data_IF_992256882119
#
_entry.id   IF_992256882119
#
_cell.length_a   1.000
_cell.length_b   1.000
_cell.length_c   1.000
_cell.angle_alpha   90.00
_cell.angle_beta   90.00
_cell.angle_gamma   90.00
#
_symmetry.space_group_name_H-M   'P 1'
#
loop_
_entity.id
_entity.type
_entity.pdbx_description
1 polymer ?
#
# COMPACT_ATOMS: atom_id res chain seq x y z
N UNK A 1 -13.07 38.08 -14.01
CA UNK A 1 -12.85 39.16 -15.64
C UNK A 1 -11.60 39.07 -15.05
N UNK A 2 -10.30 38.85 -16.19
CA UNK A 2 -10.71 38.23 -17.45
C UNK A 2 -9.49 37.30 -17.31
N UNK A 3 -9.48 36.51 -18.37
CA UNK A 3 -8.14 35.36 -18.99
C UNK A 3 -7.38 36.24 -19.96
N UNK A 4 -5.94 35.18 -20.01
CA UNK A 4 -5.36 35.44 -20.85
C UNK A 4 -5.12 34.05 -20.93
N UNK A 5 -5.76 33.56 -21.98
CA UNK A 5 -5.39 31.98 -22.93
C UNK A 5 -4.61 32.32 -24.00
N UNK A 6 -3.64 32.11 -23.58
CA UNK A 6 -2.27 31.98 -24.51
C UNK A 6 -2.27 31.57 -26.00
N UNK A 7 -3.07 31.82 -26.48
CA UNK A 7 -3.68 30.45 -28.39
C UNK A 7 -2.52 30.55 -28.80
N UNK A 8 -1.16 30.08 -28.60
CA UNK A 8 -0.19 29.50 -29.88
C UNK A 8 -0.76 29.40 -31.33
N UNK A 9 0.11 30.00 -32.03
CA UNK A 9 -0.11 30.22 -33.86
C UNK A 9 -0.66 28.53 -34.51
N UNK A 10 -1.47 28.87 -35.37
CA UNK A 10 -2.33 27.96 -35.73
C UNK A 10 -1.51 27.07 -36.95
N UNK A 11 -1.71 25.39 -36.51
CA UNK A 11 -0.65 24.47 -37.10
C UNK A 11 -1.50 24.50 -38.26
N UNK A 12 -0.66 24.17 -39.23
CA UNK A 12 -1.06 24.60 -40.85
C UNK A 12 -2.01 22.94 -41.25
N UNK A 13 -3.16 22.65 -41.84
CA UNK A 13 -4.33 21.76 -41.99
C UNK A 13 -3.32 20.52 -42.42
N UNK A 14 -3.58 19.30 -42.38
CA UNK A 14 -3.22 18.07 -42.97
C UNK A 14 -3.03 17.92 -44.31
N UNK A 15 -1.89 17.98 -44.93
CA UNK A 15 -2.22 17.64 -46.42
C UNK A 15 -2.94 16.20 -46.52
N UNK A 16 -3.89 16.30 -47.53
CA UNK A 16 -4.84 15.12 -47.65
C UNK A 16 -3.88 14.41 -48.71
N UNK A 17 -2.98 13.46 -47.95
CA UNK A 17 -2.44 12.59 -49.01
C UNK A 17 -4.16 11.40 -49.38
N UNK A 18 -4.37 11.42 -50.67
CA UNK A 18 -4.99 10.93 -51.13
C UNK A 18 -5.02 9.38 -51.51
N UNK A 19 -4.84 8.72 -50.23
CA UNK A 19 -5.33 6.74 -50.37
C UNK A 19 -6.21 6.25 -49.48
N UNK A 20 -7.47 6.94 -49.66
CA UNK A 20 -8.38 6.26 -49.02
C UNK A 20 -9.45 5.20 -48.79
N UNK A 21 -8.49 4.41 -47.95
CA UNK A 21 -8.75 2.99 -47.40
C UNK A 21 -10.58 3.17 -47.03
N UNK A 22 -11.28 2.47 -47.04
CA UNK A 22 -12.83 2.58 -46.98
C UNK A 22 -12.80 3.02 -45.77
N UNK A 23 -13.67 3.96 -45.30
CA UNK A 23 -14.33 4.53 -44.09
C UNK A 23 -14.61 3.19 -43.02
N UNK A 24 -13.94 3.34 -42.15
CA UNK A 24 -14.43 1.65 -40.93
C UNK A 24 -15.89 2.00 -40.41
N UNK A 25 -16.50 1.08 -40.85
CA UNK A 25 -18.09 0.62 -40.93
C UNK A 25 -18.42 1.31 -39.37
N UNK A 26 -19.71 1.32 -38.98
CA UNK A 26 -19.46 2.22 -37.55
C UNK A 26 -20.15 0.44 -36.59
N UNK A 27 -18.97 0.57 -36.05
CA UNK A 27 -19.39 -0.76 -35.23
C UNK A 27 -20.53 -0.74 -34.62
N UNK A 28 -21.30 -2.02 -34.67
CA UNK A 28 -22.78 -2.27 -33.54
C UNK A 28 -22.86 -1.78 -32.63
N UNK A 29 -23.98 -1.01 -32.51
CA UNK A 29 -24.43 -0.29 -30.91
C UNK A 29 -23.85 -1.46 -30.00
N UNK A 30 -23.35 -1.03 -28.97
CA UNK A 30 -23.01 -2.30 -27.53
C UNK A 30 -24.31 -2.59 -27.41
N UNK A 31 -24.52 -4.21 -27.22
CA UNK A 31 -25.65 -4.30 -26.73
C UNK A 31 -25.86 -4.48 -24.70
N UNK A 32 -26.51 -4.28 -24.27
CA UNK A 32 -27.03 -4.01 -23.33
C UNK A 32 -26.40 -5.53 -22.42
N UNK A 33 -26.17 -5.18 -21.47
CA UNK A 33 -25.44 -6.32 -20.36
C UNK A 33 -25.56 -6.06 -19.00
N UNK A 34 -26.09 -6.55 -18.08
CA UNK A 34 -26.38 -6.29 -16.68
C UNK A 34 -25.04 -5.99 -16.48
N UNK A 35 -24.79 -7.22 -16.65
CA UNK A 35 -23.14 -7.53 -15.63
C UNK A 35 -21.69 -6.06 -16.09
N UNK A 36 -22.16 -5.41 -17.05
CA UNK A 36 -21.62 -4.52 -17.30
C UNK A 36 -21.78 -3.21 -16.76
N UNK A 37 -23.28 -2.66 -16.61
CA UNK A 37 -23.87 -1.85 -15.87
C UNK A 37 -23.19 -2.18 -14.46
N UNK A 38 -23.30 -3.09 -13.62
CA UNK A 38 -22.92 -3.05 -12.37
C UNK A 38 -21.73 -3.18 -12.16
N UNK A 39 -21.01 -3.47 -13.19
CA UNK A 39 -20.10 -2.90 -13.31
C UNK A 39 -19.27 -1.81 -13.21
N UNK A 40 -19.73 -0.23 -13.93
CA UNK A 40 -19.88 0.83 -14.30
C UNK A 40 -20.51 1.20 -12.73
N UNK A 41 -21.65 0.76 -12.23
CA UNK A 41 -22.07 1.34 -11.03
C UNK A 41 -21.10 1.58 -10.22
N UNK A 42 -20.30 0.08 -9.86
CA UNK A 42 -19.55 -0.11 -8.66
C UNK A 42 -18.19 0.64 -9.01
N UNK A 43 -17.81 1.31 -10.53
CA UNK A 43 -16.35 1.77 -10.73
C UNK A 43 -17.24 3.38 -10.61
N UNK A 44 -18.07 3.84 -10.51
CA UNK A 44 -18.58 5.22 -10.54
C UNK A 44 -18.31 5.62 -8.67
N UNK A 45 -19.08 4.35 -7.82
CA UNK A 45 -18.93 4.49 -6.50
C UNK A 45 -17.39 4.66 -5.76
N UNK A 46 -16.53 3.68 -6.39
CA UNK A 46 -15.16 3.93 -6.18
C UNK A 46 -14.55 4.58 -6.47
N UNK A 47 -14.67 5.30 -7.55
CA UNK A 47 -14.01 6.29 -8.07
C UNK A 47 -14.53 7.90 -6.89
N UNK A 48 -15.48 8.32 -6.71
CA UNK A 48 -16.21 8.57 -5.93
C UNK A 48 -15.43 9.12 -4.66
N UNK A 49 -15.85 7.26 -3.85
CA UNK A 49 -15.16 7.09 -2.55
C UNK A 49 -13.36 7.31 -2.43
N UNK A 50 -12.59 7.39 -3.71
CA UNK A 50 -11.40 7.56 -3.58
C UNK A 50 -11.21 8.99 -4.05
N UNK A 51 -11.90 9.73 -4.22
CA UNK A 51 -11.95 11.41 -4.85
C UNK A 51 -12.29 11.97 -3.33
N UNK A 52 -13.38 11.30 -2.45
CA UNK A 52 -13.36 11.81 -1.17
C UNK A 52 -12.28 11.64 -0.62
N UNK A 53 -11.78 10.11 -0.10
CA UNK A 53 -10.23 10.59 0.58
C UNK A 53 -9.37 11.38 0.00
N UNK A 54 -8.84 11.31 -1.14
CA UNK A 54 -7.65 12.15 -1.29
C UNK A 54 -8.39 13.93 -0.86
N UNK A 55 -9.75 14.32 -1.31
CA UNK A 55 -10.18 15.39 -1.15
C UNK A 55 -9.86 15.84 0.68
N UNK A 56 -10.00 15.06 1.54
CA UNK A 56 -9.58 14.86 3.06
C UNK A 56 -8.70 14.58 3.83
N UNK A 57 -7.40 14.55 2.74
CA UNK A 57 -6.14 14.13 2.53
C UNK A 57 -5.75 15.72 2.50
N UNK A 58 -6.05 16.30 1.29
CA UNK A 58 -5.72 17.49 0.98
C UNK A 58 -6.46 18.34 1.77
N UNK A 59 -7.22 18.50 2.85
CA UNK A 59 -8.04 19.50 3.32
C UNK A 59 -7.08 19.65 4.94
N UNK A 60 -6.51 18.08 5.13
CA UNK A 60 -6.14 17.96 6.50
C UNK A 60 -4.67 18.67 5.98
N UNK A 61 -4.25 18.25 5.06
CA UNK A 61 -2.53 19.16 4.92
C UNK A 61 -2.25 20.82 4.68
N UNK A 62 -3.61 21.00 4.18
CA UNK A 62 -3.89 23.01 4.05
C UNK A 62 -4.31 23.11 5.76
N UNK A 63 -4.95 22.41 6.12
CA UNK A 63 -4.91 22.68 7.89
C UNK A 63 -3.76 22.48 8.23
N UNK A 64 -2.45 21.53 8.50
CA UNK A 64 -1.00 21.28 9.30
C UNK A 64 -0.91 22.81 9.16
N UNK A 65 -0.49 22.86 7.55
CA UNK A 65 0.02 24.21 6.89
C UNK A 65 0.01 25.77 7.91
N UNK A 66 -1.29 25.92 7.82
CA UNK A 66 -2.00 27.39 8.34
C UNK A 66 -2.00 27.03 9.85
N UNK A 67 -1.77 25.91 10.59
CA UNK A 67 -1.21 25.81 12.00
C UNK A 67 0.24 25.98 12.08
N UNK A 68 0.95 25.38 11.40
CA UNK A 68 2.68 25.71 11.10
C UNK A 68 2.74 27.29 10.83
N UNK A 69 1.63 27.84 9.57
CA UNK A 69 2.02 29.23 9.98
C UNK A 69 1.32 29.85 10.98
N UNK A 70 0.21 30.13 11.89
CA UNK A 70 -0.04 30.61 13.10
C UNK A 70 1.08 30.43 14.92
N UNK A 71 1.54 29.36 14.56
CA UNK A 71 2.54 28.80 15.50
C UNK A 71 3.93 30.21 14.68
N UNK A 72 4.59 29.57 13.83
CA UNK A 72 5.25 30.67 13.32
C UNK A 72 5.42 32.15 13.97
N UNK A 73 3.96 33.21 13.90
CA UNK A 73 3.24 34.05 13.74
C UNK A 73 3.34 34.37 15.39
N UNK A 74 3.16 33.52 16.21
CA UNK A 74 2.84 33.20 17.80
C UNK A 74 4.46 33.44 18.49
N UNK A 75 5.21 32.22 17.77
CA UNK A 75 6.41 32.36 18.34
C UNK A 75 7.30 33.73 17.86
N UNK A 76 6.86 34.20 16.50
CA UNK A 76 7.68 35.75 15.99
C UNK A 76 7.22 37.17 17.08
N UNK A 77 5.68 37.20 17.75
CA UNK A 77 5.23 38.08 18.20
C UNK A 77 5.31 37.97 19.79
N UNK A 78 5.67 36.27 20.62
CA UNK A 78 6.44 36.31 21.71
C UNK A 78 7.72 37.02 21.61
N UNK A 79 8.84 36.48 20.73
CA UNK A 79 9.75 36.73 20.83
C UNK A 79 10.05 38.64 20.95
N UNK A 80 9.02 39.14 19.75
CA UNK A 80 9.26 40.64 19.57
C UNK A 80 9.02 41.07 21.14
N UNK A 81 7.83 40.61 21.35
CA UNK A 81 7.88 41.36 23.10
C UNK A 81 8.65 41.07 23.85
N UNK A 82 10.04 39.79 23.99
CA UNK A 82 10.73 39.72 24.68
C UNK A 82 11.73 40.34 24.84
N UNK A 83 12.54 40.73 23.19
CA UNK A 83 13.83 41.37 23.36
C UNK A 83 13.37 42.52 22.05
N UNK A 84 12.56 43.18 21.72
CA UNK A 84 12.11 44.31 21.55
C UNK A 84 13.21 44.94 19.74
N UNK A 85 14.51 44.31 19.83
CA UNK A 85 14.95 45.22 18.86
C UNK A 85 15.53 44.32 17.46
N UNK A 86 15.21 43.05 17.17
CA UNK A 86 15.71 42.31 15.92
C UNK A 86 14.12 41.06 15.57
N UNK A 87 13.70 40.96 14.88
CA UNK A 87 12.80 39.77 14.23
C UNK A 87 13.65 38.81 13.88
N UNK A 88 13.42 37.24 14.88
CA UNK A 88 13.73 36.00 14.54
C UNK A 88 14.01 35.84 13.15
N UNK A 89 15.23 35.57 12.50
CA UNK A 89 15.62 35.06 11.17
C UNK A 89 14.84 34.07 10.92
N UNK A 90 14.25 33.41 9.23
CA UNK A 90 13.18 32.29 9.00
C UNK A 90 14.42 30.68 9.53
N UNK A 91 15.30 30.69 9.72
CA UNK A 91 16.43 29.79 10.15
C UNK A 91 16.03 29.54 11.88
N UNK A 92 16.17 31.26 12.17
CA UNK A 92 15.79 30.64 14.17
C UNK A 92 14.16 30.21 14.33
N UNK A 93 13.28 31.00 13.73
CA UNK A 93 12.12 30.45 13.52
C UNK A 93 11.98 28.97 12.99
N UNK A 94 12.28 28.40 12.58
CA UNK A 94 11.99 26.75 11.76
C UNK A 94 12.28 26.30 12.91
N UNK A 95 13.63 26.26 13.34
CA UNK A 95 14.20 25.74 14.56
C UNK A 95 13.23 25.48 15.58
N UNK A 96 12.60 26.27 16.08
CA UNK A 96 11.78 26.92 16.93
C UNK A 96 10.10 26.19 16.51
N UNK A 97 9.81 26.34 15.77
CA UNK A 97 8.38 25.58 15.18
C UNK A 97 8.53 24.23 14.72
N UNK A 98 9.50 24.05 13.77
CA UNK A 98 9.40 22.81 13.50
C UNK A 98 9.89 21.61 13.94
N UNK A 99 10.16 22.13 15.51
CA UNK A 99 11.61 20.87 16.22
C UNK A 99 12.99 20.86 14.92
N UNK A 100 13.80 20.66 16.12
CA UNK A 100 15.44 20.45 15.24
C UNK A 100 15.20 19.47 14.97
N UNK A 101 15.76 19.55 13.13
CA UNK A 101 15.31 17.65 12.26
C UNK A 101 16.75 17.12 12.74
N UNK A 102 15.81 16.14 13.56
CA UNK A 102 17.29 14.99 13.96
C UNK A 102 17.56 14.47 12.89
N UNK A 103 19.01 14.73 12.26
CA UNK A 103 19.67 14.07 11.18
C UNK A 103 20.41 14.28 10.50
N UNK A 104 20.49 15.98 9.96
CA UNK A 104 21.39 16.06 8.80
C UNK A 104 21.79 17.46 8.96
N UNK A 105 23.02 17.78 9.25
CA UNK A 105 23.83 19.19 8.95
C UNK A 105 25.30 18.56 8.36
N UNK A 106 25.10 18.07 7.00
CA UNK A 106 26.42 17.49 6.21
C UNK A 106 27.36 18.73 6.21
N UNK A 107 28.34 18.99 6.53
CA UNK A 107 29.46 19.88 6.01
C UNK A 107 30.09 20.40 7.20
N UNK A 108 30.08 19.36 8.26
CA UNK A 108 30.95 20.38 9.61
C UNK A 108 31.72 19.74 10.23
N UNK A 109 32.19 17.95 9.45
CA UNK A 109 32.96 17.17 9.81
C UNK A 109 32.69 16.89 11.44
N UNK A 110 31.19 16.70 11.65
CA UNK A 110 31.07 15.96 13.08
C UNK A 110 30.36 14.70 12.75
N UNK A 111 30.74 13.59 13.32
CA UNK A 111 30.91 12.11 12.85
C UNK A 111 29.62 11.62 13.85
N UNK A 112 28.10 11.46 13.45
CA UNK A 112 27.29 11.13 14.02
C UNK A 112 27.74 9.75 14.85
N UNK A 113 27.82 10.06 16.44
CA UNK A 113 28.15 9.06 16.73
C UNK A 113 26.98 8.10 17.75
N UNK A 114 26.26 7.14 16.76
CA UNK A 114 25.70 6.59 17.21
C UNK A 114 25.68 4.87 16.28
N UNK A 115 26.40 4.41 16.11
CA UNK A 115 25.84 2.49 15.34
C UNK A 115 24.82 2.51 16.44
N UNK A 116 23.79 3.20 16.06
CA UNK A 116 22.38 2.23 16.23
C UNK A 116 21.92 0.59 15.44
N UNK A 117 22.65 -0.44 16.04
CA UNK A 117 22.38 -1.71 15.61
C UNK A 117 21.40 -1.88 15.87
N UNK A 118 19.56 -1.84 14.58
CA UNK A 118 18.67 -1.95 15.02
C UNK A 118 18.57 -3.48 15.51
N UNK A 119 18.62 -3.79 16.81
CA UNK A 119 17.49 -4.64 17.76
C UNK A 119 16.25 -4.09 17.30
N UNK A 120 15.41 -4.39 15.75
CA UNK A 120 13.98 -4.14 15.91
C UNK A 120 13.08 -5.07 17.34
N UNK A 121 13.08 -4.04 18.02
CA UNK A 121 11.52 -4.98 19.30
C UNK A 121 10.62 -4.42 18.25
N UNK A 122 9.55 -5.24 18.06
CA UNK A 122 8.81 -5.63 17.14
C UNK A 122 7.20 -5.27 18.05
N UNK A 123 6.65 -4.33 18.74
CA UNK A 123 5.86 -3.63 19.48
C UNK A 123 4.67 -3.86 18.65
N UNK A 124 3.84 -5.08 18.08
CA UNK A 124 2.36 -5.23 17.79
C UNK A 124 2.09 -6.34 16.85
N UNK A 125 3.27 -6.43 16.11
CA UNK A 125 3.52 -7.52 15.07
C UNK A 125 3.37 -9.21 15.98
N UNK A 126 4.29 -9.39 16.94
CA UNK A 126 4.61 -9.99 18.13
C UNK A 126 3.33 -11.45 18.22
N UNK A 127 2.49 -10.49 18.65
CA UNK A 127 1.65 -11.37 19.36
C UNK A 127 0.64 -12.35 18.45
N UNK A 128 0.11 -11.41 17.06
CA UNK A 128 -0.60 -12.14 15.99
C UNK A 128 0.39 -13.45 15.49
N UNK A 129 1.69 -13.31 15.12
CA UNK A 129 2.83 -14.09 14.75
C UNK A 129 2.55 -15.54 15.42
N UNK A 130 2.83 -14.62 16.80
CA UNK A 130 2.71 -16.17 18.04
C UNK A 130 1.27 -16.92 18.22
N UNK A 131 0.13 -16.12 17.62
CA UNK A 131 -1.01 -16.70 17.89
C UNK A 131 -1.06 -17.83 16.18
N UNK A 132 -0.61 -16.87 15.01
CA UNK A 132 -0.15 -18.16 13.65
C UNK A 132 0.86 -19.00 14.11
N UNK A 133 1.88 -19.24 14.67
CA UNK A 133 2.71 -20.08 15.08
C UNK A 133 2.09 -20.87 15.74
N UNK A 134 1.56 -21.06 16.56
CA UNK A 134 0.21 -22.00 17.82
C UNK A 134 -0.70 -22.49 16.83
N UNK A 135 -1.21 -21.53 15.80
CA UNK A 135 -1.97 -22.31 15.14
C UNK A 135 -1.49 -23.20 14.12
N UNK A 136 -0.35 -22.90 13.66
CA UNK A 136 0.26 -23.71 12.61
C UNK A 136 1.36 -25.14 13.33
N UNK A 137 1.70 -25.20 14.24
CA UNK A 137 1.48 -26.37 15.45
C UNK A 137 1.01 -27.41 15.78
N UNK A 138 -0.39 -26.24 16.24
CA UNK A 138 -1.71 -27.26 16.29
C UNK A 138 -2.50 -28.15 15.25
N UNK A 139 -2.22 -27.23 13.88
CA UNK A 139 -2.49 -27.90 12.84
C UNK A 139 -1.62 -29.27 12.64
N UNK A 140 -0.34 -28.50 12.57
CA UNK A 140 0.82 -29.86 12.20
C UNK A 140 0.96 -31.00 13.42
N UNK A 141 0.38 -31.00 14.13
CA UNK A 141 -0.01 -32.16 15.25
C UNK A 141 -1.15 -32.79 14.93
N UNK A 142 -2.42 -32.35 14.45
CA UNK A 142 -3.58 -32.92 13.82
C UNK A 142 -2.98 -34.02 12.63
N UNK A 143 -2.52 -33.10 11.81
CA UNK A 143 -2.10 -33.91 10.51
C UNK A 143 -0.88 -34.79 11.03
N UNK A 144 -0.08 -35.00 11.40
CA UNK A 144 0.86 -36.09 11.93
C UNK A 144 -0.08 -36.95 12.74
N UNK A 145 -0.82 -36.71 13.75
CA UNK A 145 -1.53 -37.95 13.94
C UNK A 145 -2.93 -38.67 13.13
N UNK A 146 -3.22 -37.41 11.85
CA UNK A 146 -4.18 -38.07 10.62
C UNK A 146 -2.79 -39.28 9.71
N UNK A 147 -1.66 -38.75 9.51
CA UNK A 147 -0.67 -39.55 9.06
C UNK A 147 -0.65 -40.56 9.73
N UNK A 148 -0.30 -41.38 11.04
CA UNK A 148 -0.02 -41.70 11.89
C UNK A 148 -0.99 -43.08 12.08
N UNK A 149 -2.36 -42.82 11.87
CA UNK A 149 -3.50 -43.76 11.80
C UNK A 149 -3.76 -44.35 10.31
N UNK A 150 -3.19 -42.97 9.48
CA UNK A 150 -3.48 -43.82 8.14
C UNK A 150 -2.29 -44.96 7.53
N UNK A 151 -1.09 -44.70 7.75
CA UNK A 151 -0.12 -45.30 7.47
C UNK A 151 0.01 -46.99 8.36
N UNK A 152 -0.70 -46.66 9.80
CA UNK A 152 -1.43 -47.82 10.40
C UNK A 152 -2.35 -49.00 9.87
N UNK A 153 -3.00 -48.12 9.19
CA UNK A 153 -4.35 -49.02 8.27
C UNK A 153 -3.77 -49.51 7.33
N UNK A 154 -2.84 -48.51 6.51
CA UNK A 154 -2.15 -49.46 5.25
C UNK A 154 -1.39 -50.65 5.57
N UNK A 155 -0.67 -50.59 6.85
CA UNK A 155 0.06 -51.56 7.21
C UNK A 155 -1.01 -52.82 7.59
N UNK A 156 -1.76 -52.57 7.89
CA UNK A 156 -3.11 -53.86 8.27
C UNK A 156 -3.76 -54.17 6.65
N UNK A 157 -4.31 -53.44 6.05
CA UNK A 157 -4.19 -54.08 4.28
C UNK A 157 -3.19 -54.21 4.00
N UNK A 158 -2.07 -54.11 4.29
CA UNK A 158 -0.89 -54.88 3.42
C UNK A 158 -0.52 -56.39 3.78
N UNK A 159 -0.88 -56.44 5.33
CA UNK A 159 -0.55 -57.49 6.28
C UNK A 159 -1.97 -58.58 6.02
N UNK A 160 -2.91 -57.72 5.38
CA UNK A 160 -4.14 -58.95 5.04
C UNK A 160 -3.70 -59.33 3.42
N UNK A 161 -3.62 -58.33 2.60
CA UNK A 161 -2.83 -58.47 1.14
C UNK A 161 -1.74 -59.68 1.13
N UNK A 162 -0.80 -59.69 1.86
CA UNK A 162 0.35 -60.73 1.89
C UNK A 162 -0.25 -62.18 2.43
N UNK A 163 -1.35 -61.93 3.14
CA UNK A 163 -1.87 -63.48 3.60
C UNK A 163 -2.79 -64.25 2.77
N UNK A 164 -3.49 -62.95 2.07
CA UNK A 164 -4.23 -63.42 1.18
C UNK A 164 -3.53 -64.40 0.40
N UNK A 165 -2.53 -63.04 -0.19
CA UNK A 165 -1.54 -63.82 -1.16
C UNK A 165 -1.49 -65.12 -1.13
N UNK A 166 -0.67 -65.45 0.07
CA UNK A 166 -0.07 -66.58 0.56
C UNK A 166 -1.30 -67.95 0.43
N UNK A 167 -2.18 -67.57 0.55
CA UNK A 167 -3.45 -68.60 1.06
C UNK A 167 -3.98 -69.19 -0.72
N UNK A 168 -3.42 -68.05 -1.64
CA UNK A 168 -4.11 -68.35 -3.29
C UNK A 168 -2.57 -69.14 -3.50
N UNK A 169 -1.64 -68.95 -3.28
CA UNK A 169 -0.58 -70.07 -3.54
C UNK A 169 -0.79 -71.22 -2.87
N UNK A 170 -1.05 -71.43 -1.92
CA UNK A 170 -1.05 -72.98 -1.06
C UNK A 170 -2.36 -73.39 -1.73
N UNK A 171 -3.23 -72.63 -2.02
CA UNK A 171 -4.36 -73.49 -2.95
C UNK A 171 -4.39 -73.80 -4.38
N UNK A 172 -3.84 -73.37 -4.72
CA UNK A 172 -2.96 -74.15 -6.51
C UNK A 172 -2.04 -75.23 -6.55
N UNK A 173 -2.74 -76.29 -5.82
CA UNK A 173 -2.49 -78.47 -6.23
C UNK A 173 -3.90 -78.74 -6.33
#
# INVERSE_FOLDING_TARGET
MVELEELGPPLPPPQASSDAAPPPQPAPPPRFDPSRMIGIIRRKALIKDLAAVYHAECLAYCQELLELQRKWEETQAEHLSQTSVIPLSPEELSVKVLKPRSGYVKGLGLRPSSSMKTIVAPAKNSDYVQCLEMQIAQQNEQIARFQKSEKKQSKKIQSIIECLTQKRYHVKF
#
